data_IF_027405740203
#
_entry.id   IF_027405740203
#
_cell.length_a   1.000
_cell.length_b   1.000
_cell.length_c   1.000
_cell.angle_alpha   90.00
_cell.angle_beta   90.00
_cell.angle_gamma   90.00
#
_symmetry.space_group_name_H-M   'P 1'
#
loop_
_entity.id
_entity.type
_entity.pdbx_description
1 polymer ?
#
# COMPACT_ATOMS: atom_id res chain seq x y z
N UNK A 1 7.29 5.44 31.05
CA UNK A 1 6.71 5.32 29.85
C UNK A 1 5.98 3.74 29.85
N UNK A 2 4.27 3.77 29.61
CA UNK A 2 4.19 2.49 29.77
C UNK A 2 4.57 1.67 28.68
N UNK A 3 4.92 -0.10 28.63
CA UNK A 3 5.22 -0.80 28.05
C UNK A 3 4.47 -0.99 26.83
N UNK A 4 4.77 -0.56 25.39
CA UNK A 4 4.15 -1.13 24.23
C UNK A 4 3.46 -2.06 24.25
N UNK A 5 3.88 -2.84 24.83
CA UNK A 5 2.89 -4.63 25.05
C UNK A 5 1.61 -4.57 25.85
N UNK A 6 1.87 -4.10 26.57
CA UNK A 6 0.84 -3.44 27.64
C UNK A 6 0.14 -2.62 27.34
N UNK A 7 0.58 -1.64 26.34
CA UNK A 7 -0.68 -0.63 25.40
C UNK A 7 -1.31 -1.70 24.14
N UNK A 8 -0.93 -2.68 23.70
CA UNK A 8 -1.47 -3.35 23.30
C UNK A 8 -2.19 -4.51 23.51
N UNK A 9 -1.86 -5.01 24.62
CA UNK A 9 -2.78 -5.86 25.63
C UNK A 9 -3.95 -5.13 26.04
N UNK A 10 -4.06 -3.89 26.60
CA UNK A 10 -5.07 -3.21 26.64
C UNK A 10 -5.99 -2.83 26.03
N UNK A 11 -5.53 -2.60 24.53
CA UNK A 11 -6.19 -2.30 23.06
C UNK A 11 -6.90 -3.38 23.18
N UNK A 12 -6.78 -4.42 22.92
CA UNK A 12 -7.08 -5.62 22.66
C UNK A 12 -8.44 -6.32 23.71
N UNK A 13 -8.29 -5.29 24.98
CA UNK A 13 -9.05 -6.18 26.04
C UNK A 13 -10.10 -5.45 25.75
N UNK A 14 -9.71 -4.17 25.72
CA UNK A 14 -10.89 -3.08 25.07
C UNK A 14 -11.87 -3.38 24.08
N UNK A 15 -11.43 -4.09 22.47
CA UNK A 15 -12.01 -4.04 21.76
C UNK A 15 -11.50 -2.98 20.70
N UNK A 16 -10.34 -2.65 20.84
CA UNK A 16 -9.88 -1.25 20.16
C UNK A 16 -8.89 -1.58 19.42
N UNK A 17 -8.18 -2.76 18.97
CA UNK A 17 -7.09 -3.18 18.26
C UNK A 17 -8.15 -3.92 16.75
N UNK A 18 -7.46 -4.01 16.08
CA UNK A 18 -7.54 -4.73 14.67
C UNK A 18 -6.17 -5.11 13.90
N UNK A 19 -6.19 -6.26 13.80
CA UNK A 19 -5.01 -6.67 13.25
C UNK A 19 -4.92 -6.69 11.94
N UNK A 20 -3.70 -6.19 11.22
CA UNK A 20 -3.25 -6.43 9.53
C UNK A 20 -2.41 -7.85 9.55
N UNK A 21 -2.42 -8.55 9.02
CA UNK A 21 -1.97 -10.01 8.70
C UNK A 21 -1.18 -9.66 7.65
N UNK A 22 0.54 -9.97 6.82
CA UNK A 22 0.94 -9.73 5.78
C UNK A 22 1.38 -11.62 5.48
N UNK A 23 1.88 -11.37 5.05
CA UNK A 23 2.68 -12.63 4.11
C UNK A 23 3.77 -13.30 4.69
N UNK A 24 4.03 -12.85 5.95
CA UNK A 24 5.03 -13.32 6.76
C UNK A 24 4.61 -14.40 7.46
N UNK A 25 3.07 -14.14 7.86
CA UNK A 25 2.25 -15.27 8.26
C UNK A 25 2.09 -16.45 7.94
N UNK A 26 1.72 -16.71 6.25
CA UNK A 26 1.69 -17.41 5.24
C UNK A 26 2.59 -17.92 5.17
N UNK A 27 3.76 -17.58 4.83
CA UNK A 27 5.02 -18.17 4.73
C UNK A 27 5.64 -18.86 6.12
N UNK A 28 5.57 -18.36 7.11
CA UNK A 28 5.47 -19.02 8.68
C UNK A 28 4.48 -20.64 8.48
N UNK A 29 3.08 -19.96 8.11
CA UNK A 29 2.52 -21.05 8.73
C UNK A 29 2.59 -22.29 7.39
N UNK A 30 2.99 -21.74 6.50
CA UNK A 30 3.28 -23.00 4.95
C UNK A 30 4.51 -23.28 4.54
N UNK A 31 5.44 -22.91 5.35
CA UNK A 31 6.92 -23.20 5.04
C UNK A 31 7.20 -24.57 4.71
N UNK A 32 7.41 -24.76 3.56
CA UNK A 32 7.81 -26.07 2.85
C UNK A 32 9.43 -26.19 2.57
N UNK A 33 10.37 -26.80 2.84
CA UNK A 33 11.93 -26.59 2.20
C UNK A 33 11.87 -27.03 0.99
N UNK A 34 10.95 -28.14 0.95
CA UNK A 34 11.01 -29.13 -0.86
C UNK A 34 10.31 -27.74 -1.61
N UNK A 35 9.89 -27.06 -0.81
CA UNK A 35 8.56 -25.95 -1.99
C UNK A 35 9.93 -24.45 -2.65
N UNK A 36 10.09 -24.74 -3.67
CA UNK A 36 10.43 -23.66 -4.17
C UNK A 36 10.20 -23.32 -5.61
N UNK A 37 10.03 -21.99 -6.01
CA UNK A 37 9.40 -21.07 -5.27
C UNK A 37 8.52 -20.72 -4.29
N UNK A 38 8.95 -20.70 -3.09
CA UNK A 38 8.43 -20.01 -2.18
C UNK A 38 6.55 -19.29 -2.23
N UNK A 39 5.48 -19.76 -3.10
CA UNK A 39 4.39 -18.93 -3.68
C UNK A 39 3.52 -18.34 -2.21
N UNK A 40 4.08 -18.63 -0.90
CA UNK A 40 3.27 -17.47 0.20
C UNK A 40 4.35 -15.78 -0.08
N UNK A 41 5.35 -16.24 -0.70
CA UNK A 41 6.42 -14.71 -0.49
C UNK A 41 5.85 -14.34 -1.84
N UNK A 42 5.58 -12.95 -2.02
CA UNK A 42 5.10 -12.15 -2.98
C UNK A 42 6.18 -12.34 -4.24
N UNK A 43 7.67 -12.43 -3.79
CA UNK A 43 8.61 -12.89 -4.97
C UNK A 43 8.30 -13.92 -5.35
N UNK A 44 8.25 -15.24 -4.36
CA UNK A 44 7.93 -15.91 -4.66
C UNK A 44 6.82 -16.72 -5.17
N UNK A 45 5.65 -15.89 -5.37
CA UNK A 45 4.33 -15.93 -6.15
C UNK A 45 4.49 -15.58 -7.33
N UNK A 46 5.61 -14.22 -7.68
CA UNK A 46 5.79 -13.36 -8.98
C UNK A 46 6.57 -14.60 -9.95
N UNK A 47 7.88 -15.16 -9.58
CA UNK A 47 8.82 -16.62 -9.52
C UNK A 47 7.84 -17.42 -10.73
N UNK A 48 6.65 -18.01 -9.70
CA UNK A 48 5.97 -19.18 -10.43
C UNK A 48 5.07 -18.32 -11.47
N UNK A 49 4.49 -17.05 -11.20
CA UNK A 49 3.80 -16.15 -12.60
C UNK A 49 4.67 -16.21 -13.68
N UNK A 50 5.99 -16.04 -13.43
CA UNK A 50 7.04 -16.22 -14.83
C UNK A 50 6.95 -17.20 -15.55
N UNK A 51 7.41 -18.71 -14.41
CA UNK A 51 7.22 -19.61 -15.02
C UNK A 51 6.38 -20.27 -16.07
N UNK A 52 5.07 -19.69 -14.93
CA UNK A 52 3.67 -20.24 -16.05
C UNK A 52 3.84 -19.35 -17.45
N UNK A 53 4.00 -18.41 -17.12
CA UNK A 53 3.79 -17.44 -18.32
C UNK A 53 4.90 -18.19 -19.48
N UNK A 54 6.20 -18.48 -19.07
CA UNK A 54 7.07 -18.78 -20.22
C UNK A 54 6.04 -20.41 -20.64
N UNK A 55 5.85 -21.44 -19.99
CA UNK A 55 5.14 -22.47 -19.81
C UNK A 55 3.79 -22.55 -21.21
N UNK A 56 3.03 -21.38 -20.73
CA UNK A 56 1.91 -21.10 -21.53
C UNK A 56 1.93 -20.13 -23.01
N UNK A 57 3.18 -19.44 -23.08
CA UNK A 57 3.89 -18.39 -24.33
C UNK A 57 5.46 -18.68 -24.23
N UNK A 58 5.54 -19.35 -25.17
CA UNK A 58 6.97 -19.06 -25.77
C UNK A 58 7.79 -18.06 -26.22
N UNK A 59 6.96 -16.68 -26.71
CA UNK A 59 7.50 -16.10 -26.76
C UNK A 59 7.63 -14.83 -25.60
N UNK A 60 7.22 -15.24 -24.30
CA UNK A 60 7.26 -14.82 -23.04
C UNK A 60 8.71 -14.76 -22.48
N UNK A 61 9.19 -15.89 -22.95
CA UNK A 61 10.39 -16.37 -22.61
C UNK A 61 11.57 -15.05 -22.63
N UNK A 62 11.78 -14.46 -23.59
CA UNK A 62 12.58 -13.42 -24.13
C UNK A 62 12.91 -12.27 -23.26
N UNK A 63 11.38 -12.31 -22.40
CA UNK A 63 11.05 -11.33 -21.47
C UNK A 63 11.19 -11.48 -19.72
N UNK A 64 10.96 -13.13 -19.80
CA UNK A 64 11.19 -13.66 -18.46
C UNK A 64 12.82 -13.44 -17.58
N UNK A 65 13.51 -13.34 -18.23
CA UNK A 65 15.16 -12.66 -17.56
C UNK A 65 14.66 -11.44 -16.85
N UNK A 66 13.98 -10.61 -17.57
CA UNK A 66 14.30 -9.21 -17.07
C UNK A 66 13.08 -9.01 -16.40
N UNK A 67 12.14 -10.02 -16.22
CA UNK A 67 11.10 -9.81 -15.07
C UNK A 67 11.38 -10.96 -13.73
N UNK A 68 12.31 -11.75 -13.98
CA UNK A 68 13.20 -11.97 -12.61
C UNK A 68 14.27 -11.24 -12.15
N UNK A 69 15.08 -10.23 -13.11
CA UNK A 69 16.11 -9.16 -12.01
C UNK A 69 15.19 -8.58 -11.39
N UNK A 70 13.68 -7.84 -12.02
CA UNK A 70 12.96 -7.04 -11.53
C UNK A 70 12.49 -8.02 -10.29
N UNK A 71 12.14 -8.86 -9.91
CA UNK A 71 11.92 -9.37 -8.86
C UNK A 71 12.73 -9.62 -8.30
N UNK A 72 13.79 -10.26 -8.10
CA UNK A 72 15.30 -10.52 -7.92
C UNK A 72 15.99 -8.95 -7.14
N UNK A 73 15.62 -7.91 -7.61
CA UNK A 73 15.83 -6.60 -6.47
C UNK A 73 15.54 -6.04 -5.77
N UNK A 74 13.82 -6.81 -5.40
CA UNK A 74 13.36 -7.23 -3.82
C UNK A 74 12.67 -5.57 -3.86
N UNK A 75 12.72 -4.66 -4.61
CA UNK A 75 12.29 -3.21 -4.84
C UNK A 75 10.99 -3.46 -5.14
N UNK A 76 10.27 -2.31 -4.38
CA UNK A 76 8.59 -2.64 -4.20
C UNK A 76 7.93 -2.22 -5.76
N UNK A 77 8.42 -1.07 -6.24
CA UNK A 77 8.30 -0.74 -7.73
C UNK A 77 8.59 -1.79 -9.01
N UNK A 78 9.83 -2.49 -8.44
CA UNK A 78 9.94 -3.19 -9.59
C UNK A 78 9.17 -4.66 -9.49
N UNK A 79 9.26 -5.09 -8.29
CA UNK A 79 7.87 -5.89 -7.86
C UNK A 79 6.87 -5.74 -8.45
N UNK A 80 6.03 -4.59 -8.42
CA UNK A 80 4.55 -4.21 -8.93
C UNK A 80 5.14 -4.11 -10.39
N UNK A 81 5.99 -3.82 -11.15
CA UNK A 81 6.11 -3.71 -12.23
C UNK A 81 5.99 -5.27 -13.25
N UNK A 82 6.58 -6.20 -12.19
CA UNK A 82 6.87 -7.91 -12.45
C UNK A 82 5.19 -8.37 -12.44
N UNK A 83 4.32 -8.03 -11.01
CA UNK A 83 2.93 -8.22 -11.24
C UNK A 83 2.07 -8.04 -12.17
N UNK A 84 2.49 -6.59 -12.50
CA UNK A 84 1.72 -6.19 -13.70
C UNK A 84 2.20 -7.07 -15.28
N UNK A 85 3.44 -7.27 -15.24
CA UNK A 85 3.60 -7.97 -17.09
C UNK A 85 2.72 -9.04 -16.74
N UNK A 86 3.19 -9.83 -15.03
CA UNK A 86 2.70 -11.43 -14.94
C UNK A 86 1.00 -11.47 -15.44
N UNK A 87 0.20 -10.74 -14.51
CA UNK A 87 -0.76 -10.68 -14.83
C UNK A 87 -1.48 -10.32 -16.03
N UNK A 88 -0.99 -9.14 -16.79
CA UNK A 88 -1.41 -8.90 -18.15
C UNK A 88 -1.28 -10.37 -18.78
N UNK A 89 -0.17 -10.76 -18.97
CA UNK A 89 0.31 -12.32 -19.72
C UNK A 89 -0.50 -13.12 -19.35
N UNK A 90 -1.37 -13.46 -18.08
CA UNK A 90 -2.06 -14.51 -17.85
C UNK A 90 -3.96 -13.45 -18.36
N UNK A 91 -4.10 -12.92 -18.90
CA UNK A 91 -5.39 -12.65 -19.25
C UNK A 91 -5.99 -11.39 -18.22
N UNK A 92 -5.37 -11.10 -17.02
CA UNK A 92 -5.73 -10.17 -16.22
C UNK A 92 -6.52 -10.71 -14.96
N UNK A 93 -7.77 -9.94 -14.32
CA UNK A 93 -8.64 -10.31 -13.31
C UNK A 93 -9.37 -10.98 -13.45
N UNK A 94 -9.46 -10.73 -15.12
CA UNK A 94 -11.21 -11.90 -15.58
C UNK A 94 -10.30 -12.91 -16.63
N UNK A 95 -9.33 -13.31 -16.12
CA UNK A 95 -8.44 -14.12 -17.33
C UNK A 95 -8.58 -15.39 -16.65
N UNK A 96 -9.41 -16.49 -17.63
CA UNK A 96 -9.08 -17.78 -16.72
C UNK A 96 -7.86 -18.13 -16.51
N UNK A 97 -6.73 -18.28 -16.79
CA UNK A 97 -5.22 -18.49 -16.20
C UNK A 97 -5.04 -17.21 -14.95
N UNK A 98 -4.82 -16.97 -15.41
CA UNK A 98 -4.42 -15.71 -14.07
C UNK A 98 -5.49 -16.71 -12.72
N UNK A 99 -6.91 -16.50 -12.64
CA UNK A 99 -7.62 -17.23 -11.79
C UNK A 99 -7.13 -18.85 -11.56
N UNK A 100 -6.68 -19.45 -12.49
CA UNK A 100 -6.10 -20.77 -12.13
C UNK A 100 -4.76 -20.81 -11.69
N UNK A 101 -4.10 -20.02 -12.21
CA UNK A 101 -2.83 -19.34 -11.25
C UNK A 101 -3.32 -18.83 -10.03
N UNK A 102 -3.56 -18.24 -9.96
CA UNK A 102 -3.79 -18.05 -8.15
C UNK A 102 -4.54 -18.98 -7.55
N UNK A 103 -5.65 -19.81 -7.95
CA UNK A 103 -5.97 -21.25 -7.21
C UNK A 103 -4.92 -22.41 -6.91
N UNK A 104 -4.58 -22.34 -7.75
CA UNK A 104 -3.19 -23.42 -7.97
C UNK A 104 -2.05 -22.99 -7.37
N UNK A 105 -1.61 -21.75 -6.93
CA UNK A 105 -0.60 -21.16 -6.07
C UNK A 105 -1.25 -20.90 -4.64
N UNK A 106 -1.74 -19.69 -4.55
CA UNK A 106 -2.04 -19.37 -3.38
C UNK A 106 -2.80 -20.08 -2.45
N UNK A 107 -4.00 -20.38 -3.42
CA UNK A 107 -5.49 -21.22 -3.07
C UNK A 107 -5.11 -22.28 -2.78
N UNK A 108 -3.86 -22.99 -3.29
CA UNK A 108 -2.98 -24.28 -2.82
C UNK A 108 -2.68 -24.69 -1.27
N UNK A 109 -2.46 -23.34 -0.51
CA UNK A 109 -1.69 -22.78 0.42
C UNK A 109 -2.42 -23.95 1.42
N UNK A 110 -1.97 -24.90 2.58
CA UNK A 110 -2.52 -25.58 3.67
C UNK A 110 -1.70 -25.24 5.09
N UNK A 111 -1.92 -24.98 6.00
CA UNK A 111 -1.49 -25.24 7.13
C UNK A 111 -0.37 -26.18 7.62
N UNK A 112 0.98 -25.73 7.85
CA UNK A 112 1.86 -27.00 8.40
C UNK A 112 2.19 -26.60 9.84
N UNK A 113 2.21 -25.20 10.01
CA UNK A 113 2.55 -24.72 11.19
C UNK A 113 1.54 -23.95 11.67
N UNK A 114 0.50 -24.50 12.42
CA UNK A 114 -0.35 -23.66 12.77
C UNK A 114 -0.51 -23.02 14.21
N UNK A 115 1.22 -22.55 14.60
CA UNK A 115 1.19 -21.85 16.08
C UNK A 115 0.73 -20.61 15.77
N UNK A 116 1.37 -19.44 14.64
CA UNK A 116 1.07 -18.21 14.83
C UNK A 116 -0.45 -17.64 14.05
N UNK A 117 -1.12 -18.86 12.98
CA UNK A 117 -2.83 -18.27 12.87
C UNK A 117 -3.65 -18.93 14.08
N UNK A 118 -3.00 -19.81 15.10
CA UNK A 118 -3.76 -20.27 16.03
C UNK A 118 -3.75 -19.19 17.12
N UNK A 119 -2.57 -18.65 17.53
CA UNK A 119 -2.25 -17.47 18.41
C UNK A 119 -3.38 -15.72 17.91
N UNK A 120 -3.15 -15.64 16.43
CA UNK A 120 -3.71 -14.95 15.87
C UNK A 120 -5.46 -15.06 16.39
N UNK A 121 -5.78 -16.04 16.24
CA UNK A 121 -7.12 -16.63 16.25
C UNK A 121 -7.61 -16.25 17.85
N UNK A 122 -6.84 -16.49 19.00
CA UNK A 122 -7.03 -16.69 19.78
C UNK A 122 -6.97 -15.28 20.37
N UNK A 123 -6.47 -14.22 19.78
CA UNK A 123 -6.89 -12.29 20.06
C UNK A 123 -7.64 -12.37 20.37
N UNK A 124 -8.77 -13.23 19.67
CA UNK A 124 -10.25 -12.35 19.46
C UNK A 124 -10.60 -11.32 18.96
N UNK A 125 -9.66 -10.23 18.44
CA UNK A 125 -9.81 -9.10 17.47
C UNK A 125 -10.39 -9.32 15.89
N UNK A 126 -10.99 -8.21 15.67
CA UNK A 126 -11.36 -8.47 13.72
C UNK A 126 -9.41 -8.99 13.01
N UNK A 127 -9.74 -9.52 12.06
CA UNK A 127 -8.38 -10.18 11.31
C UNK A 127 -8.49 -9.34 9.88
N UNK A 128 -7.61 -8.76 9.59
CA UNK A 128 -7.44 -8.10 7.91
C UNK A 128 -6.63 -8.89 7.41
N UNK A 129 -6.41 -9.14 6.28
CA UNK A 129 -5.33 -9.32 5.50
C UNK A 129 -4.91 -8.60 3.95
N UNK A 130 -3.45 -8.73 3.86
CA UNK A 130 -3.08 -8.40 2.21
C UNK A 130 -2.96 -9.61 1.62
N UNK A 131 -2.71 -10.81 2.26
CA UNK A 131 -2.68 -11.80 1.95
C UNK A 131 -4.11 -12.54 0.63
N UNK A 132 -3.64 -13.41 -0.48
CA UNK A 132 -4.70 -13.85 -1.15
C UNK A 132 -5.56 -14.89 -0.75
N UNK A 133 -4.50 -16.24 0.42
CA UNK A 133 -4.25 -16.74 0.56
C UNK A 133 -5.63 -17.27 1.60
N UNK A 134 -5.93 -18.95 1.56
CA UNK A 134 -7.20 -18.71 3.02
C UNK A 134 -6.14 -19.46 4.35
N UNK A 135 -5.40 -18.83 4.76
CA UNK A 135 -4.27 -19.36 5.66
C UNK A 135 -5.05 -19.25 7.47
N UNK A 136 -5.99 -17.63 7.37
CA UNK A 136 -6.45 -17.37 8.37
C UNK A 136 -8.43 -18.08 8.21
N UNK A 137 -8.50 -18.26 7.40
CA UNK A 137 -9.65 -18.90 7.05
C UNK A 137 -9.82 -20.22 7.80
N UNK A 138 -8.32 -21.03 7.29
CA UNK A 138 -7.91 -22.27 7.55
C UNK A 138 -8.34 -22.68 8.88
N UNK A 139 -6.99 -21.25 9.80
CA UNK A 139 -7.29 -21.24 11.55
C UNK A 139 -7.90 -21.10 12.08
N UNK A 140 -9.10 -19.97 11.11
CA UNK A 140 -10.15 -19.39 12.41
C UNK A 140 -11.64 -19.86 11.71
N UNK A 141 -12.06 -20.94 10.72
CA UNK A 141 -13.14 -20.98 10.23
C UNK A 141 -13.97 -20.03 9.93
N UNK A 142 -13.92 -18.78 10.09
CA UNK A 142 -14.49 -18.01 9.64
C UNK A 142 -14.32 -17.70 8.15
N UNK A 143 -15.25 -17.32 7.64
CA UNK A 143 -15.50 -16.38 5.98
C UNK A 143 -14.43 -15.43 5.50
N UNK A 144 -13.92 -15.97 4.10
CA UNK A 144 -13.16 -14.49 3.34
C UNK A 144 -14.40 -13.78 2.63
N UNK A 145 -14.22 -12.05 3.20
CA UNK A 145 -14.17 -11.11 2.78
C UNK A 145 -13.32 -10.13 1.85
N UNK A 146 -13.89 -9.24 0.58
CA UNK A 146 -12.82 -8.58 0.58
C UNK A 146 -13.63 -7.23 0.56
N UNK A 147 -12.74 -6.05 0.23
CA UNK A 147 -12.82 -5.18 -0.27
C UNK A 147 -14.57 -4.42 -0.88
N UNK A 148 -14.71 -4.99 -1.67
CA UNK A 148 -15.99 -4.87 -2.32
C UNK A 148 -17.07 -5.23 -2.31
N UNK A 149 -17.23 -6.09 -1.07
CA UNK A 149 -18.49 -6.69 -0.01
C UNK A 149 -18.98 -5.54 1.11
N UNK A 150 -18.94 -4.29 0.59
CA UNK A 150 -19.41 -3.21 1.60
C UNK A 150 -19.88 -3.26 2.46
N UNK A 151 -21.48 -3.80 2.44
CA UNK A 151 -21.91 -4.55 3.58
C UNK A 151 -21.49 -5.19 4.81
N UNK A 152 -21.20 -6.48 4.30
CA UNK A 152 -19.90 -6.90 5.09
C UNK A 152 -18.68 -6.46 6.31
N UNK A 153 -18.22 -5.68 5.40
CA UNK A 153 -16.56 -4.45 5.37
C UNK A 153 -17.65 -4.27 6.88
N UNK A 154 -18.45 -3.24 6.65
CA UNK A 154 -19.29 -2.39 7.76
C UNK A 154 -19.40 -3.47 8.55
N UNK A 155 -19.76 -4.35 8.72
CA UNK A 155 -20.14 -5.59 9.65
C UNK A 155 -18.75 -5.76 10.38
N UNK A 156 -17.94 -6.57 9.99
CA UNK A 156 -17.07 -6.75 10.37
C UNK A 156 -16.04 -4.94 11.12
N UNK A 157 -16.15 -3.93 10.66
CA UNK A 157 -15.56 -2.66 11.05
C UNK A 157 -16.52 -2.23 12.36
N UNK A 158 -17.75 -2.59 12.27
CA UNK A 158 -18.67 -2.46 13.69
C UNK A 158 -18.84 -3.79 14.71
N UNK A 159 -17.34 -4.33 14.40
CA UNK A 159 -18.03 -5.80 15.42
C UNK A 159 -18.74 -6.93 15.30
N UNK A 160 -19.92 -6.51 14.04
CA UNK A 160 -20.93 -7.08 14.41
C UNK A 160 -20.23 -8.54 13.07
N UNK A 161 -21.00 -9.59 13.12
CA UNK A 161 -20.42 -10.87 12.59
C UNK A 161 -18.89 -11.30 12.76
N UNK A 162 -18.39 -12.25 11.97
CA UNK A 162 -16.99 -13.06 12.25
C UNK A 162 -16.48 -13.39 10.76
N UNK A 163 -15.36 -12.65 10.16
CA UNK A 163 -15.06 -12.95 8.35
C UNK A 163 -13.78 -12.09 8.51
N UNK A 164 -12.79 -12.51 7.43
CA UNK A 164 -11.57 -12.30 7.74
C UNK A 164 -11.77 -11.31 6.43
N UNK A 165 -10.95 -9.94 6.03
CA UNK A 165 -11.38 -8.66 5.52
C UNK A 165 -10.02 -8.77 4.46
N UNK A 166 -9.99 -9.24 3.56
CA UNK A 166 -9.12 -9.22 2.66
C UNK A 166 -8.77 -8.19 1.50
N UNK A 167 -7.59 -7.47 2.35
CA UNK A 167 -7.34 -5.69 1.53
C UNK A 167 -7.07 -6.12 0.30
N UNK A 168 -6.49 -6.82 0.32
CA UNK A 168 -5.98 -6.60 -1.07
C UNK A 168 -6.35 -8.47 -2.48
N UNK A 169 -7.65 -8.31 -1.84
CA UNK A 169 -8.62 -9.54 -2.56
C UNK A 169 -8.01 -10.83 -2.20
N UNK A 170 -9.25 -11.89 -2.64
CA UNK A 170 -8.86 -13.03 -2.39
C UNK A 170 -9.25 -13.83 -3.67
N UNK A 171 -8.38 -14.70 -3.72
CA UNK A 171 -8.14 -16.09 -5.07
C UNK A 171 -9.39 -16.83 -5.39
N UNK A 172 -10.53 -16.65 -4.64
CA UNK A 172 -11.83 -17.47 -5.21
C UNK A 172 -12.28 -16.16 -6.13
N UNK A 173 -11.95 -14.63 -6.09
CA UNK A 173 -12.51 -13.74 -6.53
C UNK A 173 -11.56 -13.06 -7.50
N UNK A 174 -10.90 -13.23 -8.51
CA UNK A 174 -9.80 -12.79 -8.59
C UNK A 174 -9.98 -11.14 -9.64
N UNK A 175 -11.21 -10.85 -9.53
CA UNK A 175 -11.15 -9.31 -9.62
C UNK A 175 -11.25 -8.32 -8.65
N UNK A 176 -11.09 -8.85 -7.40
CA UNK A 176 -10.69 -8.27 -6.10
C UNK A 176 -9.18 -8.27 -5.97
N UNK A 177 -8.60 -8.70 -6.85
CA UNK A 177 -6.93 -9.14 -6.48
C UNK A 177 -6.15 -7.55 -6.48
N UNK A 178 -5.23 -7.25 -5.93
CA UNK A 178 -4.84 -6.07 -5.72
C UNK A 178 -3.29 -6.14 -5.76
N UNK A 179 -2.70 -6.36 -7.05
CA UNK A 179 -1.42 -6.92 -7.12
C UNK A 179 -0.22 -5.88 -8.09
N UNK A 180 -0.75 -5.44 -9.44
CA UNK A 180 0.33 -4.66 -10.09
C UNK A 180 -0.76 -3.21 -10.29
N UNK A 181 0.53 -2.95 -10.69
CA UNK A 181 -0.03 -1.06 -11.15
C UNK A 181 -1.36 -0.66 -10.99
N UNK A 182 -1.69 -1.35 -12.01
CA UNK A 182 -3.46 -1.14 -12.88
C UNK A 182 -4.03 -1.31 -11.21
N UNK A 183 -4.19 -2.66 -10.74
CA UNK A 183 -5.51 -2.45 -9.40
C UNK A 183 -4.95 -1.66 -8.55
N UNK A 184 -3.75 -0.91 -8.08
CA UNK A 184 -3.27 -0.12 -7.46
C UNK A 184 -3.96 1.02 -7.73
N UNK A 185 -3.77 1.97 -9.12
CA UNK A 185 -4.52 3.07 -9.60
C UNK A 185 -6.22 2.78 -8.85
N UNK A 186 -6.82 1.88 -9.78
CA UNK A 186 -8.29 1.43 -9.31
C UNK A 186 -8.62 1.80 -7.96
N UNK A 187 -7.74 1.26 -7.01
CA UNK A 187 -8.18 1.16 -5.86
C UNK A 187 -7.84 2.80 -5.19
N UNK A 188 -7.01 3.89 -5.42
CA UNK A 188 -6.34 4.76 -5.10
C UNK A 188 -7.57 5.96 -5.95
N UNK A 189 -8.24 5.28 -6.61
CA UNK A 189 -9.69 6.05 -6.92
C UNK A 189 -11.17 5.27 -6.39
N UNK A 190 -10.80 4.42 -5.78
CA UNK A 190 -11.67 4.16 -5.29
C UNK A 190 -12.47 4.31 -4.06
N UNK A 191 -13.22 5.24 -3.91
CA UNK A 191 -13.61 5.86 -3.25
C UNK A 191 -14.43 5.03 -1.69
N UNK A 192 -14.95 4.09 -1.90
CA UNK A 192 -15.28 3.15 -0.87
C UNK A 192 -14.06 2.43 -0.15
N UNK A 193 -13.10 2.25 -0.67
CA UNK A 193 -11.92 1.55 0.05
C UNK A 193 -10.95 2.27 0.39
N UNK A 194 -10.79 3.52 -0.12
CA UNK A 194 -10.14 4.60 0.83
C UNK A 194 -11.37 5.15 2.17
N UNK A 195 -12.54 5.14 1.76
CA UNK A 195 -13.18 5.84 3.24
C UNK A 195 -12.95 4.60 4.35
N UNK A 196 -13.23 3.46 3.94
CA UNK A 196 -12.95 1.87 4.49
C UNK A 196 -11.32 1.61 5.60
N UNK A 197 -10.04 2.22 4.71
CA UNK A 197 -9.08 2.30 5.14
C UNK A 197 -8.93 3.57 6.38
N UNK A 198 -9.25 4.56 5.62
CA UNK A 198 -9.26 5.70 6.71
C UNK A 198 -10.09 5.77 7.62
N UNK A 199 -11.45 5.28 7.46
CA UNK A 199 -12.26 4.79 9.11
C UNK A 199 -11.62 3.64 10.07
N UNK A 200 -11.01 2.66 9.64
CA UNK A 200 -10.11 1.46 10.30
C UNK A 200 -9.05 2.36 11.16
N UNK A 201 -7.78 3.32 10.01
CA UNK A 201 -6.63 3.97 10.77
C UNK A 201 -7.48 5.34 11.51
N UNK A 202 -8.68 5.81 11.55
CA UNK A 202 -9.54 7.03 12.21
C UNK A 202 -10.04 6.35 13.74
N UNK A 203 -10.10 4.66 13.98
CA UNK A 203 -11.46 4.46 14.75
C UNK A 203 -10.87 3.66 15.77
N UNK A 204 -9.78 2.61 15.06
CA UNK A 204 -9.45 1.55 15.37
C UNK A 204 -7.68 1.40 15.59
N UNK A 205 -7.23 0.96 16.43
CA UNK A 205 -5.47 0.64 16.72
C UNK A 205 -5.24 -0.40 16.11
N UNK A 206 -4.31 -0.16 15.10
CA UNK A 206 -3.82 -1.23 14.01
C UNK A 206 -2.71 -1.71 14.89
N UNK A 207 -2.76 -3.14 14.14
CA UNK A 207 -1.69 -4.36 14.63
C UNK A 207 -1.22 -4.58 13.71
N UNK A 208 0.31 -4.93 13.31
CA UNK A 208 0.58 -5.16 12.27
C UNK A 208 1.36 -6.26 12.70
N UNK A 209 1.13 -7.39 11.64
CA UNK A 209 2.23 -8.75 11.74
C UNK A 209 2.09 -9.59 11.03
N UNK A 210 3.55 -9.97 10.38
CA UNK A 210 4.27 -10.82 9.77
C UNK A 210 4.09 -9.87 7.70
N UNK A 211 4.31 -8.20 8.39
CA UNK A 211 4.07 -7.14 7.47
C UNK A 211 5.98 -7.19 7.25
N UNK A 212 6.53 -7.41 5.95
CA UNK A 212 7.56 -7.08 6.07
C UNK A 212 7.61 -5.80 4.76
N UNK A 213 8.33 -5.56 3.67
CA UNK A 213 8.45 -4.66 2.52
C UNK A 213 7.08 -4.56 2.58
N UNK A 214 5.70 -5.45 2.54
CA UNK A 214 4.37 -5.46 2.30
C UNK A 214 3.50 -4.19 2.97
N UNK A 215 4.20 -3.20 3.72
CA UNK A 215 3.80 -2.16 4.63
C UNK A 215 4.69 -1.09 3.69
N UNK A 216 5.57 -0.92 2.83
CA UNK A 216 6.10 -0.41 1.94
C UNK A 216 5.16 -0.68 0.06
N UNK A 217 4.51 -0.78 0.51
CA UNK A 217 3.25 -0.88 -0.85
C UNK A 217 2.55 0.30 -1.23
N UNK A 218 1.85 0.41 -2.61
CA UNK A 218 2.18 2.21 -2.68
C UNK A 218 0.50 2.59 -1.96
N UNK A 219 -0.08 1.46 -1.50
CA UNK A 219 -1.51 1.60 -0.73
C UNK A 219 -1.58 1.68 0.92
N UNK A 220 -0.56 0.85 1.64
CA UNK A 220 -0.13 0.85 2.82
C UNK A 220 0.66 2.66 3.13
N UNK A 221 1.38 2.97 2.01
CA UNK A 221 1.82 3.90 2.22
C UNK A 221 1.77 5.22 2.28
N UNK A 222 0.15 5.31 0.85
CA UNK A 222 -0.33 6.30 0.71
C UNK A 222 -1.66 6.51 2.23
N UNK A 223 -1.83 5.30 2.70
CA UNK A 223 -2.81 5.45 3.92
C UNK A 223 -1.62 6.31 5.49
N UNK A 224 -0.75 5.94 5.28
CA UNK A 224 0.61 5.92 6.51
C UNK A 224 0.90 7.53 5.95
N UNK A 225 1.14 8.37 4.87
CA UNK A 225 1.45 9.58 4.25
C UNK A 225 0.22 10.29 4.92
N UNK A 226 -1.11 10.11 4.15
CA UNK A 226 -2.14 10.62 4.88
C UNK A 226 -2.86 10.80 6.77
N UNK A 227 -1.92 9.41 7.33
CA UNK A 227 -1.73 9.28 8.65
C UNK A 227 -0.96 10.46 9.02
N UNK A 228 0.13 10.82 8.66
CA UNK A 228 0.94 12.11 9.00
C UNK A 228 0.17 13.39 9.11
N UNK A 229 -0.37 13.88 8.14
CA UNK A 229 -0.72 14.87 7.57
C UNK A 229 -2.13 15.36 8.81
N UNK A 230 -3.14 14.20 8.77
CA UNK A 230 -3.90 14.22 10.14
C UNK A 230 -4.10 14.36 10.84
N UNK A 231 -2.74 13.28 11.08
CA UNK A 231 -3.38 12.87 12.77
C UNK A 231 -1.30 12.53 13.38
N UNK A 232 -0.86 13.33 12.87
CA UNK A 232 0.55 13.62 13.28
C UNK A 232 0.75 14.42 15.13
N UNK A 233 -0.52 14.80 15.36
CA UNK A 233 -0.46 15.40 16.81
C UNK A 233 -1.03 14.16 18.03
N UNK A 234 -1.43 13.37 17.25
CA UNK A 234 -2.67 12.10 17.56
C UNK A 234 -1.84 11.54 19.13
N UNK A 235 -2.23 11.46 20.28
CA UNK A 235 -1.94 10.60 21.34
C UNK A 235 -1.88 9.14 21.02
N UNK A 236 -2.87 8.75 20.06
CA UNK A 236 -3.24 7.08 19.44
C UNK A 236 -1.85 6.32 18.72
N UNK A 237 -1.42 5.42 19.32
CA UNK A 237 -0.25 4.84 19.02
C UNK A 237 -1.00 3.44 17.78
N UNK A 238 -0.11 3.16 16.82
CA UNK A 238 -0.46 1.99 16.08
C UNK A 238 1.06 1.10 16.39
N UNK A 239 0.93 -0.26 15.72
CA UNK A 239 1.76 -1.09 16.59
C UNK A 239 2.44 -2.16 15.28
N UNK A 240 3.79 -2.09 14.84
CA UNK A 240 4.50 -3.24 13.96
C UNK A 240 5.11 -4.03 14.50
N UNK A 241 4.66 -5.37 14.50
CA UNK A 241 5.64 -6.62 14.81
C UNK A 241 6.73 -6.89 14.28
N UNK A 242 8.05 -6.71 14.84
CA UNK A 242 9.40 -6.50 14.29
C UNK A 242 9.84 -7.67 15.06
N UNK A 243 11.51 -8.36 14.36
CA UNK A 243 12.83 -8.77 14.96
C UNK A 243 13.02 -7.99 15.99
N UNK A 244 13.82 -7.97 17.01
CA UNK A 244 14.70 -7.42 17.32
C UNK A 244 15.78 -6.86 16.97
N UNK A 245 16.19 -7.06 15.88
CA UNK A 245 17.42 -7.00 15.37
C UNK A 245 17.01 -5.68 14.10
N UNK A 246 15.68 -5.58 13.73
CA UNK A 246 15.13 -5.05 12.70
C UNK A 246 14.06 -3.58 13.76
N UNK A 247 14.25 -3.38 15.12
CA UNK A 247 13.31 -2.63 15.50
C UNK A 247 13.74 -1.23 15.34
N UNK A 248 15.13 -1.09 15.62
CA UNK A 248 16.07 0.25 15.54
C UNK A 248 15.92 0.74 13.63
N UNK A 249 15.92 -0.08 12.53
CA UNK A 249 15.55 -0.05 11.19
C UNK A 249 14.24 0.35 10.72
N UNK A 250 13.59 -0.36 11.03
CA UNK A 250 11.84 -0.29 10.85
C UNK A 250 11.79 1.15 11.50
N UNK A 251 12.26 1.49 12.89
CA UNK A 251 11.46 2.56 13.59
C UNK A 251 12.02 4.21 12.63
N UNK A 252 13.00 3.92 12.11
CA UNK A 252 13.21 5.27 11.34
C UNK A 252 12.75 5.12 10.07
N UNK A 253 11.63 4.17 9.62
CA UNK A 253 11.66 4.36 8.61
C UNK A 253 9.86 4.95 8.59
N UNK A 254 9.37 5.31 9.99
CA UNK A 254 8.02 5.21 10.68
C UNK A 254 8.54 6.84 11.46
N UNK A 255 8.56 7.64 10.90
CA UNK A 255 9.03 9.22 11.55
C UNK A 255 7.39 9.36 12.38
N UNK A 256 7.72 9.62 13.98
CA UNK A 256 7.03 9.35 14.89
C UNK A 256 5.69 10.20 14.83
N UNK A 257 5.19 11.31 13.67
CA UNK A 257 4.37 11.44 12.77
C UNK A 257 3.07 10.56 12.55
N UNK A 258 3.94 9.76 11.95
CA UNK A 258 2.79 8.34 11.68
C UNK A 258 2.31 7.41 13.02
N UNK A 259 2.72 7.55 13.41
CA UNK A 259 1.71 7.23 15.16
C UNK A 259 2.29 5.46 14.85
N UNK A 260 3.48 5.30 14.41
CA UNK A 260 3.27 3.60 14.02
C UNK A 260 4.88 3.94 14.80
N UNK A 261 5.05 2.29 15.87
CA UNK A 261 5.96 2.27 16.57
C UNK A 261 6.35 0.75 16.23
N UNK A 262 7.52 0.29 15.83
CA UNK A 262 8.42 -0.96 16.19
C UNK A 262 8.18 -1.26 17.21
N UNK A 263 7.34 -2.76 17.22
CA UNK A 263 7.11 -3.56 18.79
C UNK A 263 8.54 -4.61 18.70
N UNK A 264 9.41 -5.00 19.29
CA UNK A 264 10.37 -6.09 18.96
C UNK A 264 9.32 -7.38 20.14
N UNK A 265 9.45 -8.49 19.07
CA UNK A 265 9.10 -9.60 19.82
C UNK A 265 9.81 -10.70 20.07
N UNK A 266 11.22 -10.89 20.09
CA UNK A 266 12.16 -11.55 19.64
C UNK A 266 13.02 -11.93 18.61
N UNK A 267 14.41 -12.76 19.26
CA UNK A 267 15.58 -12.64 18.46
C UNK A 267 15.33 -13.49 16.80
N UNK A 268 14.02 -14.19 16.84
CA UNK A 268 14.18 -14.98 15.46
C UNK A 268 12.17 -15.11 15.64
N UNK A 269 11.77 -15.29 14.42
CA UNK A 269 10.66 -15.65 13.50
C UNK A 269 9.81 -16.59 14.67
N UNK A 270 10.52 -17.75 15.10
CA UNK A 270 10.04 -18.71 16.37
C UNK A 270 9.26 -18.02 17.49
N UNK A 271 10.20 -16.89 17.78
CA UNK A 271 9.16 -16.28 18.92
C UNK A 271 8.34 -15.36 18.71
N UNK A 272 7.52 -15.39 17.32
CA UNK A 272 6.15 -14.41 17.14
C UNK A 272 5.30 -14.97 17.78
N UNK A 273 5.05 -16.79 17.86
CA UNK A 273 3.66 -17.52 18.53
C UNK A 273 3.46 -16.95 19.84
N UNK A 274 4.90 -17.68 20.83
CA UNK A 274 4.82 -17.47 21.80
C UNK A 274 4.36 -15.69 22.36
N UNK A 275 4.98 -15.01 21.53
CA UNK A 275 4.93 -13.36 21.72
C UNK A 275 3.21 -12.70 21.69
N UNK A 276 3.12 -13.55 20.52
CA UNK A 276 0.75 -13.25 20.36
C UNK A 276 0.49 -13.96 21.13
N UNK A 277 0.58 -15.32 21.88
CA UNK A 277 -0.03 -15.92 22.69
C UNK A 277 0.13 -15.08 23.83
N UNK A 278 0.82 -14.61 24.43
CA UNK A 278 0.91 -13.37 26.01
C UNK A 278 0.36 -12.42 25.82
N UNK A 279 0.12 -11.96 24.16
CA UNK A 279 -1.42 -10.92 24.10
C UNK A 279 -2.24 -11.39 24.33
N UNK A 280 -2.79 -12.63 24.33
CA UNK A 280 -4.32 -12.82 24.12
C UNK A 280 -4.90 -12.90 25.76
N UNK A 281 -5.68 -12.06 25.45
CA UNK A 281 -6.77 -12.12 26.99
C UNK A 281 -6.57 -13.34 28.01
N UNK A 282 -6.84 -13.97 28.99
CA UNK A 282 -6.64 -15.18 29.55
C UNK A 282 -8.40 -15.66 29.76
N UNK A 283 -7.90 -16.84 28.97
CA UNK A 283 -9.23 -17.36 28.60
C UNK A 283 -10.58 -17.63 29.71
N UNK A 284 -11.59 -16.66 29.50
CA UNK A 284 -12.75 -16.26 30.06
C UNK A 284 -13.10 -17.70 29.71
N UNK A 285 -13.58 -19.09 31.04
CA UNK A 285 -14.55 -19.98 31.21
C UNK A 285 -15.62 -19.51 30.24
N UNK A 286 -15.90 -20.08 29.11
CA UNK A 286 -17.21 -19.91 28.50
C UNK A 286 -17.91 -20.63 28.40
N UNK A 287 -18.64 -20.60 30.22
CA UNK A 287 -19.62 -21.27 30.12
C UNK A 287 -20.54 -22.11 29.18
N UNK A 288 -20.96 -22.82 29.08
CA UNK A 288 -22.10 -23.38 27.45
C UNK A 288 -22.52 -23.16 27.50
N UNK A 289 -22.95 -21.71 26.94
CA UNK A 289 -24.44 -21.08 26.90
C UNK A 289 -24.95 -21.82 25.28
N UNK A 290 -26.27 -22.48 25.72
CA UNK A 290 -27.24 -23.65 24.97
C UNK A 290 -27.07 -22.53 23.79
N UNK A 291 -26.85 -22.78 22.66
CA UNK A 291 -27.24 -22.04 21.24
C UNK A 291 -28.47 -22.45 20.89
N UNK A 292 -29.69 -21.55 21.60
CA UNK A 292 -31.02 -21.61 21.03
C UNK A 292 -31.05 -21.08 19.70
N UNK A 293 -31.90 -21.98 18.54
CA UNK A 293 -32.04 -21.44 17.29
C UNK A 293 -32.77 -20.33 16.96
N UNK A 294 -32.46 -19.43 16.41
CA UNK A 294 -33.24 -17.76 16.16
C UNK A 294 -34.73 -18.53 15.80
N UNK A 295 -35.16 -18.06 16.08
CA UNK A 295 -36.40 -17.91 15.91
C UNK A 295 -36.60 -16.37 15.46
N UNK A 296 -37.32 -16.24 13.66
CA UNK A 296 -37.47 -15.02 13.47
C UNK A 296 -38.77 -14.54 14.08
N UNK A 297 -38.32 -13.05 14.79
CA UNK A 297 -38.91 -12.04 15.37
C UNK A 297 -39.21 -10.97 14.47
N UNK A 298 -40.37 -10.58 13.85
CA UNK A 298 -40.36 -9.10 13.04
C UNK A 298 -40.74 -8.10 14.59
N UNK A 299 -39.88 -7.28 14.58
CA UNK A 299 -40.74 -5.76 15.17
C UNK A 299 -40.60 -5.86 16.28
N UNK A 300 -39.78 -4.64 16.58
CA UNK A 300 -39.28 -4.10 18.47
C UNK A 300 -39.01 -2.54 18.24
N UNK A 301 -39.78 -1.92 18.20
CA UNK A 301 -39.26 -0.37 18.36
C UNK A 301 -38.63 0.31 19.01
N UNK A 302 -37.38 1.03 18.22
CA UNK A 302 -36.20 1.62 18.61
C UNK A 302 -36.51 3.12 19.56
N UNK A 303 -36.05 2.90 20.16
CA UNK A 303 -36.41 4.37 20.74
C UNK A 303 -35.17 5.00 20.18
N UNK A 304 -35.51 6.51 19.45
CA UNK A 304 -34.56 7.24 19.09
C UNK A 304 -33.29 7.88 20.34
N UNK A 305 -32.21 8.09 19.78
CA UNK A 305 -30.78 8.22 20.20
C UNK A 305 -30.54 9.43 19.47
N UNK A 306 -30.59 11.09 19.71
CA UNK A 306 -29.72 11.79 18.76
C UNK A 306 -28.52 11.71 18.33
N UNK A 307 -28.66 11.66 16.72
CA UNK A 307 -27.18 12.03 15.40
C UNK A 307 -26.86 13.43 16.03
N UNK A 308 -25.51 13.26 16.07
CA UNK A 308 -25.05 14.75 15.69
C UNK A 308 -24.55 14.96 14.36
N UNK A 309 -25.86 15.86 13.57
CA UNK A 309 -24.96 15.91 12.36
C UNK A 309 -23.74 16.80 12.31
N UNK A 310 -23.38 16.08 10.84
CA UNK A 310 -22.09 16.54 10.36
C UNK A 310 -22.31 16.74 9.29
N UNK A 311 -22.42 18.04 8.94
CA UNK A 311 -22.03 18.30 7.53
C UNK A 311 -21.47 17.46 6.23
N UNK A 312 -21.95 16.74 5.80
CA UNK A 312 -21.41 16.16 4.46
C UNK A 312 -21.33 17.12 3.47
N UNK A 313 -20.52 17.64 3.17
CA UNK A 313 -19.91 17.88 1.17
C UNK A 313 -19.22 19.34 1.10
N UNK A 314 -18.43 19.45 -0.27
CA UNK A 314 -17.59 20.11 -0.72
C UNK A 314 -16.74 20.05 -1.37
N UNK A 315 -16.73 20.36 -2.85
CA UNK A 315 -15.28 20.52 -3.69
C UNK A 315 -13.75 21.12 -3.21
N UNK A 316 -14.19 21.32 -2.14
CA UNK A 316 -13.12 22.25 -1.50
C UNK A 316 -12.26 21.97 -0.13
N UNK A 317 -12.37 20.31 -0.08
CA UNK A 317 -11.20 19.89 1.22
C UNK A 317 -9.80 18.98 0.72
N UNK A 318 -9.19 19.95 1.73
CA UNK A 318 -7.27 20.00 1.42
C UNK A 318 -6.38 21.28 0.51
N UNK A 319 -7.20 22.54 0.45
CA UNK A 319 -6.56 23.48 0.13
C UNK A 319 -6.26 24.20 1.31
N UNK A 320 -4.79 24.70 1.51
CA UNK A 320 -4.14 25.63 2.54
C UNK A 320 -5.19 26.71 2.52
N UNK A 321 -5.10 27.22 3.39
CA UNK A 321 -6.47 28.90 3.77
C UNK A 321 -6.35 29.54 2.77
N UNK A 322 -4.81 30.07 2.05
CA UNK A 322 -4.48 30.96 1.50
C UNK A 322 -4.43 31.26 0.08
N UNK A 323 -4.99 30.06 -0.45
CA UNK A 323 -4.83 29.59 -2.04
C UNK A 323 -6.10 29.88 -2.44
N UNK A 324 -6.82 29.32 -1.71
CA UNK A 324 -8.35 29.58 -2.55
C UNK A 324 -8.75 30.25 -3.62
N UNK A 325 -8.47 31.71 -3.65
CA UNK A 325 -8.88 32.13 -4.82
C UNK A 325 -8.08 32.25 -6.11
N UNK A 326 -6.71 31.91 -5.68
CA UNK A 326 -6.07 31.13 -6.42
C UNK A 326 -6.37 29.80 -7.15
N UNK A 327 -6.89 29.04 -6.90
CA UNK A 327 -7.56 27.76 -7.27
C UNK A 327 -8.45 27.67 -8.14
N UNK A 328 -9.23 29.06 -7.55
CA UNK A 328 -10.17 29.08 -8.08
C UNK A 328 -10.75 29.84 -9.83
N UNK A 329 -9.11 30.98 -9.90
CA UNK A 329 -8.74 31.12 -10.60
C UNK A 329 -8.01 30.17 -11.97
N UNK A 330 -7.48 29.68 -11.21
CA UNK A 330 -7.08 28.18 -12.05
C UNK A 330 -7.90 27.03 -12.66
N UNK A 331 -9.05 26.88 -12.58
CA UNK A 331 -10.65 26.43 -12.50
C UNK A 331 -11.29 26.72 -13.39
N UNK A 332 -11.17 27.82 -13.50
CA UNK A 332 -11.94 28.95 -14.24
C UNK A 332 -11.47 29.07 -15.90
N UNK A 333 -9.88 28.70 -15.87
CA UNK A 333 -9.92 28.92 -17.14
C UNK A 333 -8.82 27.45 -17.98
N UNK A 334 -9.09 26.46 -16.96
CA UNK A 334 -8.45 25.23 -17.60
C UNK A 334 -9.19 24.42 -17.94
N UNK A 335 -9.62 23.60 -18.89
CA UNK A 335 -10.68 23.06 -19.03
C UNK A 335 -9.73 21.73 -19.83
N UNK A 336 -11.06 21.22 -20.51
CA UNK A 336 -10.29 19.15 -21.25
C UNK A 336 -10.30 18.33 -20.08
N UNK A 337 -9.97 17.00 -20.44
CA UNK A 337 -9.41 15.84 -19.67
C UNK A 337 -7.37 16.42 -18.94
N UNK A 338 -7.46 15.91 -17.75
CA UNK A 338 -6.50 16.64 -17.19
C UNK A 338 -6.52 18.08 -16.39
N UNK A 339 -6.94 18.44 -16.59
CA UNK A 339 -7.53 20.16 -16.38
C UNK A 339 -6.74 20.36 -14.64
N UNK A 340 -7.24 19.02 -13.56
CA UNK A 340 -6.92 19.02 -12.30
C UNK A 340 -5.39 18.91 -12.26
N UNK A 341 -4.44 17.64 -13.18
CA UNK A 341 -3.23 17.79 -13.13
C UNK A 341 -2.47 18.81 -13.29
N UNK A 342 -2.76 19.45 -14.58
CA UNK A 342 -2.44 21.08 -14.88
C UNK A 342 -2.10 22.00 -14.04
N UNK A 343 -3.15 22.02 -13.35
CA UNK A 343 -3.30 23.04 -11.69
C UNK A 343 -2.71 22.29 -10.90
N UNK A 344 -2.18 21.27 -10.49
CA UNK A 344 -1.68 20.78 -9.37
C UNK A 344 -0.04 21.25 -9.80
N UNK A 345 0.18 20.68 -11.07
CA UNK A 345 1.75 21.06 -11.81
C UNK A 345 1.74 22.79 -11.51
N UNK A 346 0.89 23.45 -11.87
CA UNK A 346 0.86 24.75 -11.72
C UNK A 346 1.32 25.18 -10.30
N UNK A 347 0.91 25.05 -9.65
CA UNK A 347 0.76 25.20 -8.02
C UNK A 347 2.01 24.58 -7.69
N UNK A 348 2.60 23.35 -7.80
CA UNK A 348 3.86 23.14 -7.26
C UNK A 348 4.72 23.73 -7.88
N UNK A 349 4.84 24.36 -8.91
CA UNK A 349 5.82 25.23 -9.86
C UNK A 349 6.12 26.54 -8.76
N UNK A 350 4.73 27.33 -8.38
CA UNK A 350 4.85 28.54 -7.93
C UNK A 350 5.60 28.23 -6.06
N UNK A 351 4.94 27.27 -5.42
CA UNK A 351 5.59 26.94 -4.20
C UNK A 351 7.19 26.72 -4.38
N UNK A 352 8.00 26.33 -5.70
CA UNK A 352 9.28 26.15 -5.63
C UNK A 352 9.75 27.87 -5.95
N UNK A 353 9.05 28.40 -6.45
CA UNK A 353 9.25 29.88 -7.09
C UNK A 353 9.60 30.78 -5.57
N UNK A 354 8.50 30.84 -5.19
CA UNK A 354 8.56 31.27 -3.74
C UNK A 354 9.54 31.11 -2.66
N UNK A 355 9.62 29.73 -2.86
CA UNK A 355 11.01 29.11 -1.96
C UNK A 355 12.13 29.26 -2.67
N UNK A 356 12.39 29.75 -3.72
CA UNK A 356 13.64 30.38 -4.36
C UNK A 356 14.17 32.06 -3.74
N UNK A 357 12.79 32.51 -3.71
CA UNK A 357 12.89 34.08 -3.44
C UNK A 357 13.14 34.11 -1.91
N UNK A 358 12.88 33.17 -1.16
CA UNK A 358 13.17 33.02 0.53
C UNK A 358 14.65 33.05 1.21
N UNK A 359 15.55 32.41 -0.13
CA UNK A 359 17.18 32.24 0.64
C UNK A 359 18.10 33.91 0.28
N UNK A 360 17.96 33.85 1.87
CA UNK A 360 19.11 35.31 2.24
C UNK A 360 20.04 35.20 1.31
N UNK A 361 20.51 35.84 0.48
CA UNK A 361 21.93 36.17 0.13
C UNK A 361 22.41 37.12 1.80
N UNK A 362 23.60 36.39 2.01
CA UNK A 362 24.17 37.11 3.81
C UNK A 362 24.88 37.98 2.94
N UNK A 363 24.29 39.46 3.26
CA UNK A 363 25.10 40.65 3.13
C UNK A 363 26.20 40.91 4.14
N UNK A 364 27.72 41.17 3.96
CA UNK A 364 28.54 41.87 5.04
C UNK A 364 27.88 42.97 5.54
N UNK A 365 28.25 43.57 6.26
CA UNK A 365 28.45 45.37 7.18
C UNK A 365 29.04 45.07 8.54
N UNK A 366 30.01 45.63 8.39
CA UNK A 366 30.84 46.60 9.42
C UNK A 366 30.05 46.79 10.94
N UNK A 367 30.40 46.21 11.79
CA UNK A 367 30.55 47.03 13.27
C UNK A 367 31.88 47.52 13.88
N UNK A 368 31.95 48.79 13.41
CA UNK A 368 33.29 49.87 14.66
C UNK A 368 33.12 49.68 15.88
N UNK A 369 34.82 49.33 16.48
CA UNK A 369 35.04 50.23 17.61
C UNK A 369 34.00 50.02 18.91
N UNK A 370 34.75 49.20 19.72
CA UNK A 370 35.27 49.53 21.00
C UNK A 370 36.67 48.84 21.90
N UNK A 371 37.39 49.12 21.67
CA UNK A 371 38.61 49.11 22.63
C UNK A 371 38.51 48.16 23.60
N UNK A 372 39.62 46.98 24.18
CA UNK A 372 40.66 46.45 25.19
C UNK A 372 41.66 45.95 24.86
N UNK A 373 42.90 46.11 25.50
CA UNK A 373 44.40 46.01 25.24
C UNK A 373 44.49 44.22 25.65
N UNK A 374 45.76 43.97 25.45
CA UNK A 374 46.22 42.13 25.96
C UNK A 374 46.20 41.40 25.10
N UNK A 375 47.89 41.31 24.15
CA UNK A 375 49.09 40.56 24.88
C UNK A 375 49.39 39.39 24.67
N UNK A 376 49.95 38.91 24.02
CA UNK A 376 51.09 38.22 24.67
C UNK A 376 51.27 36.60 23.27
N UNK A 377 52.53 36.40 22.79
CA UNK A 377 52.77 35.37 22.62
C UNK A 377 52.52 34.30 21.98
N UNK A 378 53.04 33.61 21.33
CA UNK A 378 54.57 32.99 20.76
C UNK A 378 54.62 31.94 19.67
N UNK A 379 55.33 31.70 18.67
CA UNK A 379 55.99 31.14 18.13
C UNK A 379 55.81 29.99 18.01
N UNK A 380 55.92 29.37 16.58
CA UNK A 380 56.53 28.28 16.13
C UNK A 380 56.51 27.99 14.97
N UNK A 381 57.28 28.02 13.99
CA UNK A 381 57.02 27.33 12.29
C UNK A 381 58.60 25.88 12.86
N UNK A 382 58.48 24.96 11.95
CA UNK A 382 58.10 25.07 10.32
C UNK A 382 58.15 23.45 10.47
N UNK A 383 57.52 22.55 9.40
CA UNK A 383 57.90 20.86 8.99
C UNK A 383 56.94 20.97 7.54
N UNK A 384 57.27 21.00 6.23
CA UNK A 384 57.37 20.33 5.17
C UNK A 384 56.18 19.58 4.33
N UNK A 385 55.95 20.14 3.33
CA UNK A 385 56.21 19.27 2.02
C UNK A 385 54.81 18.23 1.74
N UNK A 386 53.78 18.63 0.79
CA UNK A 386 54.07 18.01 -0.93
C UNK A 386 52.34 18.38 -1.32
N UNK A 387 52.11 19.51 -2.05
CA UNK A 387 52.67 19.17 -3.64
C UNK A 387 50.95 18.87 -3.89
N UNK A 388 50.35 19.07 -4.78
CA UNK A 388 50.22 19.29 -6.14
C UNK A 388 49.09 20.15 -6.71
N UNK A 389 48.82 21.18 -7.42
CA UNK A 389 47.92 22.01 -8.11
C UNK A 389 47.64 20.76 -8.48
N UNK A 390 45.77 21.00 -9.45
CA UNK A 390 45.18 22.36 -10.25
C UNK A 390 44.76 22.22 -11.45
N UNK A 391 42.92 22.57 -11.66
CA UNK A 391 42.74 23.04 -13.01
C UNK A 391 41.37 23.50 -12.56
N UNK A 392 40.96 24.79 -12.54
CA UNK A 392 41.27 25.13 -14.23
C UNK A 392 40.19 24.90 -15.49
N UNK A 393 38.81 25.55 -15.70
CA UNK A 393 37.59 26.02 -16.73
C UNK A 393 38.03 27.44 -17.12
N UNK A 394 38.16 27.97 -18.22
CA UNK A 394 37.24 26.94 -19.01
C UNK A 394 37.24 27.65 -20.71
N UNK A 395 36.17 27.57 -21.37
CA UNK A 395 36.11 28.32 -22.48
C UNK A 395 35.54 28.05 -23.89
N UNK A 396 34.48 28.13 -24.58
CA UNK A 396 34.20 28.93 -26.04
C UNK A 396 33.93 28.14 -27.07
N UNK A 397 32.69 28.18 -27.58
CA UNK A 397 32.39 28.77 -29.37
C UNK A 397 32.24 28.02 -30.38
N UNK A 398 30.83 27.91 -30.86
CA UNK A 398 30.52 28.63 -32.54
C UNK A 398 30.82 26.94 -33.34
N UNK A 399 30.21 26.56 -34.84
CA UNK A 399 28.78 27.73 -35.08
C UNK A 399 28.42 26.56 -36.49
N UNK A 400 26.65 27.02 -36.82
CA UNK A 400 26.61 26.72 -37.83
C UNK A 400 25.76 25.70 -38.76
N UNK A 401 24.49 25.86 -39.08
CA UNK A 401 23.41 24.97 -39.91
C UNK A 401 23.93 25.37 -41.56
N UNK A 402 23.11 25.45 -42.31
CA UNK A 402 21.42 24.90 -42.12
C UNK A 402 20.91 24.09 -43.31
N UNK A 403 19.51 24.17 -43.40
CA UNK A 403 18.60 23.97 -44.76
C UNK A 403 18.44 22.65 -44.89
N UNK A 404 17.28 21.77 -45.84
CA UNK A 404 15.85 22.02 -46.09
C UNK A 404 14.70 20.82 -46.37
N UNK A 405 13.64 21.27 -45.58
CA UNK A 405 12.14 21.14 -46.78
C UNK A 405 11.91 20.49 -46.87
N UNK A 406 10.44 20.42 -46.94
CA UNK A 406 9.23 19.68 -47.43
C UNK A 406 8.85 17.71 -48.17
N UNK A 407 8.06 17.43 -47.99
CA UNK A 407 6.73 17.87 -48.37
C UNK A 407 5.54 16.52 -47.65
N UNK A 408 4.52 17.30 -47.36
CA UNK A 408 3.03 16.78 -47.21
C UNK A 408 2.29 16.40 -48.78
N UNK A 409 1.88 15.31 -48.82
CA UNK A 409 0.68 14.79 -49.51
C UNK A 409 -0.60 14.37 -49.32
N UNK A 410 -1.71 14.59 -49.14
CA UNK A 410 -2.94 13.64 -48.79
C UNK A 410 -3.84 13.21 -50.25
N UNK A 411 -4.43 12.31 -49.79
CA UNK A 411 -5.75 12.01 -50.39
C UNK A 411 -6.15 10.64 -49.65
N UNK A 412 -7.55 10.52 -49.90
CA UNK A 412 -8.77 10.93 -49.96
C UNK A 412 -9.56 10.32 -51.03
N UNK A 413 -10.37 9.50 -50.51
CA UNK A 413 -11.40 8.35 -51.71
C UNK A 413 -12.64 7.47 -51.23
N UNK A 414 -13.90 8.22 -51.20
CA UNK A 414 -14.89 7.60 -50.92
C UNK A 414 -15.52 7.04 -52.34
N UNK A 415 -16.77 6.20 -51.66
CA UNK A 415 -17.84 5.72 -52.84
C UNK A 415 -18.08 4.22 -52.71
N UNK A 416 -18.98 3.65 -51.91
CA UNK A 416 -20.00 3.34 -52.55
C UNK A 416 -20.56 1.91 -52.93
N UNK A 417 -21.29 1.18 -52.76
CA UNK A 417 -22.38 0.26 -53.24
C UNK A 417 -22.42 -0.91 -53.55
N UNK A 418 -23.28 -2.39 -53.19
CA UNK A 418 -23.88 -2.70 -53.99
C UNK A 418 -24.41 -3.92 -52.86
N UNK A 419 -25.77 -4.21 -53.24
CA UNK A 419 -26.52 -5.25 -51.97
C UNK A 419 -26.19 -6.69 -52.85
N UNK A 420 -26.44 -7.67 -52.23
CA UNK A 420 -27.71 -8.67 -52.66
C UNK A 420 -27.62 -10.10 -51.74
N UNK A 421 -28.63 -10.73 -50.95
CA UNK A 421 -28.99 -11.69 -51.11
C UNK A 421 -28.52 -13.11 -50.77
N UNK A 422 -29.13 -13.53 -49.41
CA UNK A 422 -28.80 -15.00 -49.31
C UNK A 422 -29.27 -15.69 -47.96
N UNK A 423 -30.85 -15.30 -48.16
CA UNK A 423 -31.68 -16.25 -47.13
C UNK A 423 -31.40 -17.77 -47.09
N UNK A 424 -31.06 -18.38 -45.64
CA UNK A 424 -31.61 -19.62 -45.50
C UNK A 424 -32.20 -19.97 -43.73
N UNK A 425 -33.14 -20.06 -43.98
CA UNK A 425 -33.85 -20.90 -42.59
C UNK A 425 -33.86 -21.87 -42.45
N UNK A 426 -33.46 -22.66 -41.11
CA UNK A 426 -33.74 -24.01 -41.09
C UNK A 426 -33.12 -24.00 -39.33
N UNK A 427 -34.48 -23.95 -38.56
CA UNK A 427 -35.39 -24.80 -38.09
C UNK A 427 -35.01 -25.89 -36.87
N UNK A 428 -35.15 -25.42 -35.88
CA UNK A 428 -35.41 -26.62 -34.35
C UNK A 428 -36.42 -27.48 -34.58
N UNK A 429 -35.76 -28.88 -34.12
CA UNK A 429 -36.67 -29.92 -33.60
C UNK A 429 -35.71 -30.92 -32.71
N UNK A 430 -35.88 -30.77 -31.22
CA UNK A 430 -36.74 -31.40 -30.78
C UNK A 430 -37.01 -33.08 -31.27
N UNK A 431 -35.80 -34.30 -30.77
CA UNK A 431 -36.22 -35.18 -30.20
C UNK A 431 -34.94 -35.53 -29.09
#
# INVERSE_FOLDING_TARGET
>A
MADLRDEIREGIREGRVTCIVGSGVSVAATYDPARTPNVASWPGLLEEGVARCEKLYPEFRKRAGVVRAEIASGDPDDLISAAEKVTRKLGGPGGGEFARWLRETVGALRIRHPQVPAALHALGIPLLTTNYDDILEEATGLPPITWRDAPQVEHVLRGQGGAILHLHGHWRQPESIILGIRSYDRIVSDKHAQAMQRALRTTRTLLFVGCGAGLEDLNVGALLQWSREVFGGSEYRHYRLVLDAEEEEVQKLHPPEERLFAVPYGLDHAALGPFLEALAPPAVKRSAATVLPVRSARSAVARAVPSPRVLLAGPFFGVPAGLRSDVEALWRNERGPHAAVRILEKLRRREVADRLVCVPRGSAARARSESARGAVGARGCPGERKSVAGCTDPDSRRDGGPHRERSRRLAGGALAGARATGSRRGRARRA
#
